data_IF_194675750072
#
_entry.id   IF_194675750072
#
_cell.length_a   1.000
_cell.length_b   1.000
_cell.length_c   1.000
_cell.angle_alpha   90.00
_cell.angle_beta   90.00
_cell.angle_gamma   90.00
#
_symmetry.space_group_name_H-M   'P 1'
#
loop_
_entity.id
_entity.type
_entity.pdbx_description
1 polymer ?
#
# COMPACT_ATOMS: atom_id res chain seq x y z
N UNK A 1 21.73 10.17 16.81
CA UNK A 1 22.36 10.03 14.98
C UNK A 1 21.28 11.01 13.97
N UNK A 2 21.28 11.51 13.73
CA UNK A 2 20.31 12.34 12.72
C UNK A 2 19.97 11.59 11.30
N UNK A 3 19.06 10.76 11.38
CA UNK A 3 18.73 9.90 10.49
C UNK A 3 18.69 11.05 9.01
N UNK A 4 19.35 10.52 7.63
CA UNK A 4 19.73 10.76 6.39
C UNK A 4 18.10 11.38 6.11
N UNK A 5 17.94 12.52 5.53
CA UNK A 5 16.83 13.44 4.80
C UNK A 5 16.15 12.59 3.77
N UNK A 6 16.84 11.52 3.14
CA UNK A 6 16.41 10.55 2.32
C UNK A 6 15.81 9.07 2.51
N UNK A 7 16.40 8.86 3.71
CA UNK A 7 15.72 7.67 3.76
C UNK A 7 14.48 7.03 4.15
N UNK A 8 13.31 8.38 4.79
CA UNK A 8 11.76 7.78 4.51
C UNK A 8 11.90 8.00 3.21
N UNK A 9 11.82 8.59 2.57
CA UNK A 9 11.27 8.67 1.05
C UNK A 9 12.00 7.13 0.03
N UNK A 10 13.04 6.65 0.41
CA UNK A 10 13.63 5.26 0.14
C UNK A 10 12.96 4.43 0.60
N UNK A 11 12.39 4.36 1.81
CA UNK A 11 11.41 3.51 2.72
C UNK A 11 9.80 3.33 2.23
N UNK A 12 9.61 4.79 1.82
CA UNK A 12 8.38 4.59 0.96
C UNK A 12 8.90 4.49 -0.64
N UNK A 13 9.64 4.46 -1.18
CA UNK A 13 9.32 3.82 -2.27
C UNK A 13 9.76 2.25 -2.80
N UNK A 14 10.35 1.66 -1.46
CA UNK A 14 10.52 0.20 -1.62
C UNK A 14 9.09 -0.59 -1.24
N UNK A 15 8.65 0.40 -0.51
CA UNK A 15 6.95 -0.36 0.40
C UNK A 15 5.87 -0.11 -0.44
N UNK A 16 6.13 1.39 -2.00
CA UNK A 16 4.74 1.56 -2.41
C UNK A 16 5.17 0.34 -3.63
N UNK A 17 6.61 0.46 -4.13
CA UNK A 17 6.92 -0.52 -5.16
C UNK A 17 5.59 -1.99 -5.38
N UNK A 18 5.45 -2.66 -4.36
CA UNK A 18 4.80 -3.90 -4.42
C UNK A 18 3.27 -3.76 -4.76
N UNK A 19 2.55 -2.16 -3.82
CA UNK A 19 1.48 -1.94 -4.45
C UNK A 19 1.08 -1.24 -5.97
N UNK A 20 2.17 -0.43 -6.68
CA UNK A 20 1.81 -0.01 -8.03
C UNK A 20 1.98 -1.44 -9.03
N UNK A 21 2.96 -2.39 -8.72
CA UNK A 21 3.19 -3.44 -9.75
C UNK A 21 2.03 -3.92 -9.32
N UNK A 22 1.59 -4.65 -8.21
CA UNK A 22 0.09 -5.18 -8.07
C UNK A 22 -1.01 -4.72 -9.01
N UNK A 23 -1.10 -3.38 -8.47
CA UNK A 23 -2.49 -2.51 -9.40
C UNK A 23 -2.08 -3.10 -10.82
N UNK A 24 -1.03 -2.65 -11.34
CA UNK A 24 -0.73 -2.44 -12.86
C UNK A 24 -0.70 -3.90 -13.23
N UNK A 25 -0.48 -5.13 -12.71
CA UNK A 25 -0.51 -6.44 -12.58
C UNK A 25 -2.56 -6.65 -13.13
N UNK A 26 -2.95 -6.33 -12.09
CA UNK A 26 -4.85 -6.43 -11.95
C UNK A 26 -4.96 -5.52 -13.17
N UNK A 27 -4.56 -4.49 -13.50
CA UNK A 27 -5.43 -4.01 -15.03
C UNK A 27 -4.76 -4.41 -15.94
N UNK A 28 -3.53 -5.03 -15.96
CA UNK A 28 -3.20 -6.02 -17.34
C UNK A 28 -3.93 -7.50 -17.41
N UNK A 29 -4.47 -8.11 -16.33
CA UNK A 29 -5.29 -8.85 -16.13
C UNK A 29 -6.23 -9.18 -15.61
N UNK A 30 -7.32 -8.49 -15.76
CA UNK A 30 -8.50 -8.19 -14.78
C UNK A 30 -9.12 -9.69 -14.63
N UNK A 31 -9.44 -10.56 -15.56
CA UNK A 31 -10.14 -11.75 -15.21
C UNK A 31 -9.13 -12.81 -14.78
N UNK A 32 -8.58 -12.46 -14.73
CA UNK A 32 -7.89 -13.45 -13.77
C UNK A 32 -7.64 -13.27 -12.10
N UNK A 33 -7.65 -11.78 -11.94
CA UNK A 33 -7.74 -11.09 -10.66
C UNK A 33 -9.50 -11.19 -10.30
N UNK A 34 -10.30 -11.08 -10.81
CA UNK A 34 -11.75 -11.19 -10.62
C UNK A 34 -11.92 -12.55 -10.19
N UNK A 35 -11.14 -13.62 -11.10
CA UNK A 35 -11.90 -14.93 -10.78
C UNK A 35 -11.10 -15.41 -9.22
N UNK A 36 -9.86 -15.09 -8.93
CA UNK A 36 -9.07 -15.08 -7.88
C UNK A 36 -10.27 -14.83 -6.99
N UNK A 37 -10.68 -13.65 -6.50
CA UNK A 37 -11.41 -12.83 -5.96
C UNK A 37 -12.91 -13.91 -5.39
N UNK A 38 -12.76 -14.00 -6.39
CA UNK A 38 -14.26 -14.68 -6.68
C UNK A 38 -14.25 -16.29 -5.91
N UNK A 39 -12.82 -16.86 -6.24
CA UNK A 39 -12.57 -18.44 -5.75
C UNK A 39 -12.26 -17.99 -3.75
N UNK A 40 -12.37 -16.79 -3.72
CA UNK A 40 -11.73 -16.61 -1.99
C UNK A 40 -13.37 -16.04 -1.71
N UNK A 41 -14.36 -16.31 -1.73
CA UNK A 41 -15.83 -16.30 -1.58
C UNK A 41 -16.16 -14.71 -1.35
N UNK A 42 -15.33 -13.76 -2.06
CA UNK A 42 -16.03 -12.14 -1.87
C UNK A 42 -17.48 -12.04 -2.87
N UNK A 43 -17.92 -11.47 -1.93
CA UNK A 43 -19.50 -10.77 -2.70
C UNK A 43 -18.85 -9.96 -3.55
N UNK A 44 -19.66 -10.24 -4.94
CA UNK A 44 -19.26 -8.66 -6.07
C UNK A 44 -17.95 -8.25 -6.38
N UNK A 45 -17.42 -9.55 -6.89
CA UNK A 45 -16.17 -9.57 -7.42
C UNK A 45 -15.79 -8.14 -8.18
N UNK A 46 -16.61 -8.28 -9.28
CA UNK A 46 -15.77 -7.16 -9.99
C UNK A 46 -15.86 -5.35 -9.27
N UNK A 47 -16.74 -5.24 -8.17
CA UNK A 47 -16.78 -3.98 -7.03
C UNK A 47 -15.17 -4.13 -6.14
N UNK A 48 -15.15 -5.61 -5.44
CA UNK A 48 -14.28 -5.81 -5.08
C UNK A 48 -12.90 -5.73 -6.10
N UNK A 49 -13.06 -5.97 -7.20
CA UNK A 49 -11.31 -5.56 -7.92
C UNK A 49 -11.54 -4.64 -8.11
N UNK A 50 -12.59 -3.62 -8.32
CA UNK A 50 -11.95 -2.34 -8.50
C UNK A 50 -11.53 -1.30 -7.46
N UNK A 51 -12.20 -1.83 -6.24
CA UNK A 51 -11.53 -1.25 -4.86
C UNK A 51 -10.23 -1.46 -4.96
N UNK A 52 -9.70 -2.77 -5.24
CA UNK A 52 -8.19 -3.04 -4.85
C UNK A 52 -7.57 -2.19 -5.95
N UNK A 53 -7.69 -2.45 -7.34
CA UNK A 53 -7.17 -1.30 -8.26
C UNK A 53 -6.51 -0.20 -7.97
N UNK A 54 -7.59 0.41 -7.45
CA UNK A 54 -8.01 2.11 -6.81
C UNK A 54 -7.22 2.13 -5.77
N UNK A 55 -7.06 1.30 -4.37
CA UNK A 55 -6.13 0.84 -3.17
C UNK A 55 -4.83 1.02 -3.85
N UNK A 56 -4.76 0.10 -3.93
CA UNK A 56 -3.32 -0.33 -4.54
C UNK A 56 -2.59 0.32 -5.30
N UNK A 57 -2.85 0.79 -6.79
CA UNK A 57 -2.04 1.39 -7.38
C UNK A 57 -2.07 3.44 -7.28
N UNK A 58 -3.84 3.69 -6.57
CA UNK A 58 -3.85 5.28 -6.59
C UNK A 58 -3.32 5.01 -4.79
N UNK A 59 -3.02 3.98 -3.94
CA UNK A 59 -2.50 4.70 -2.79
C UNK A 59 -0.83 4.34 -2.70
N UNK A 60 -0.94 3.16 -3.58
CA UNK A 60 0.77 3.15 -3.83
C UNK A 60 1.15 4.10 -4.50
N UNK A 61 0.68 5.03 -5.49
CA UNK A 61 1.62 6.12 -5.76
C UNK A 61 1.17 7.10 -5.36
N UNK A 62 0.23 7.71 -4.38
CA UNK A 62 0.34 8.70 -3.50
C UNK A 62 0.82 8.38 -2.29
N UNK A 63 1.69 7.07 -1.96
CA UNK A 63 2.47 7.05 -0.79
C UNK A 63 3.67 7.20 -1.21
N UNK A 64 4.21 6.65 -2.35
CA UNK A 64 5.09 7.15 -3.74
C UNK A 64 5.96 8.55 -3.70
N UNK A 65 4.77 9.05 -4.39
CA UNK A 65 4.87 10.92 -4.29
C UNK A 65 5.01 11.56 -2.54
N UNK A 66 4.28 10.64 -1.75
CA UNK A 66 4.22 11.42 -0.15
C UNK A 66 3.31 12.31 -0.27
N UNK A 67 2.20 12.46 -1.00
CA UNK A 67 0.81 12.72 -0.66
C UNK A 67 -0.06 12.22 -0.03
N UNK A 68 -0.30 12.86 1.04
CA UNK A 68 -1.32 12.61 2.54
C UNK A 68 -0.46 11.10 2.75
N UNK A 69 0.49 11.22 2.85
CA UNK A 69 1.22 9.96 3.57
C UNK A 69 0.48 9.33 4.30
N UNK A 70 0.45 9.81 5.69
CA UNK A 70 -0.41 9.43 6.70
C UNK A 70 -1.28 8.45 6.27
N UNK A 71 -2.26 9.33 5.46
CA UNK A 71 -3.58 8.44 5.40
C UNK A 71 -3.46 7.34 4.18
N UNK A 72 -2.72 7.71 3.13
CA UNK A 72 -2.04 6.75 1.80
C UNK A 72 -1.91 5.39 2.91
N UNK A 73 -0.84 5.66 3.86
CA UNK A 73 0.08 4.63 4.72
C UNK A 73 -1.21 3.70 5.38
N UNK A 74 -2.21 4.71 6.11
CA UNK A 74 -3.16 4.02 6.85
C UNK A 74 -3.96 3.14 5.97
N UNK A 75 -4.46 3.25 4.68
CA UNK A 75 -5.09 3.18 4.07
C UNK A 75 -4.89 1.75 3.60
N UNK A 76 -3.51 1.56 3.15
CA UNK A 76 -2.30 1.15 2.36
C UNK A 76 -2.69 -0.43 3.35
N UNK A 77 -2.32 -0.09 4.68
CA UNK A 77 -2.08 -1.02 6.30
C UNK A 77 -3.54 -2.21 6.03
N UNK A 78 -4.69 -1.33 6.13
CA UNK A 78 -5.68 -1.89 6.34
C UNK A 78 -6.01 -2.90 5.33
N UNK A 79 -6.35 -2.45 3.74
CA UNK A 79 -6.20 -3.16 3.08
C UNK A 79 -5.30 -4.51 2.46
N UNK A 80 -4.03 -4.30 3.22
CA UNK A 80 -2.42 -5.18 3.53
C UNK A 80 -3.32 -6.49 4.14
N UNK A 81 -3.83 -6.10 5.61
CA UNK A 81 -4.00 -7.03 6.51
C UNK A 81 -5.27 -7.43 6.25
N UNK A 82 -6.36 -7.00 5.56
CA UNK A 82 -7.53 -7.51 4.88
C UNK A 82 -6.98 -8.70 3.54
N UNK A 83 -6.25 -8.32 2.87
CA UNK A 83 -5.53 -9.49 1.84
C UNK A 83 -4.77 -10.44 2.93
N UNK A 84 -4.31 -10.05 3.90
CA UNK A 84 -3.16 -11.37 4.14
C UNK A 84 -4.70 -12.54 4.76
N UNK A 85 -5.92 -11.91 5.36
CA UNK A 85 -6.41 -12.84 6.25
C UNK A 85 -7.72 -13.39 4.96
N UNK A 86 -8.03 -12.56 3.49
CA UNK A 86 -8.87 -13.03 2.77
C UNK A 86 -8.25 -14.09 2.41
N UNK A 87 -7.16 -13.73 1.67
CA UNK A 87 -6.01 -14.61 0.35
C UNK A 87 -5.43 -15.46 0.81
N UNK A 88 -4.91 -15.69 2.32
CA UNK A 88 -3.50 -16.16 2.11
C UNK A 88 -3.72 -16.68 4.00
N UNK A 89 -5.20 -17.44 3.98
CA UNK A 89 -5.34 -17.81 5.19
C UNK A 89 -5.25 -19.31 5.93
N UNK A 90 -4.83 -20.17 4.91
CA UNK A 90 -4.21 -20.85 4.96
C UNK A 90 -2.68 -21.38 5.28
N UNK A 91 -2.96 -21.72 6.66
CA UNK A 91 -1.49 -21.47 7.39
C UNK A 91 -0.82 -22.99 7.28
N UNK A 92 -1.40 -23.99 6.68
CA UNK A 92 -0.79 -25.42 6.80
C UNK A 92 0.06 -25.31 4.82
N UNK A 93 -0.54 -24.79 3.99
CA UNK A 93 0.25 -24.25 2.96
C UNK A 93 1.53 -23.21 2.85
N UNK A 94 2.72 -23.71 2.70
CA UNK A 94 3.96 -22.82 3.07
C UNK A 94 3.75 -21.81 2.02
N UNK A 95 3.55 -21.75 0.75
CA UNK A 95 3.39 -20.78 -0.07
C UNK A 95 2.32 -19.61 0.75
N UNK A 96 1.20 -20.16 0.95
CA UNK A 96 -0.08 -19.19 1.62
C UNK A 96 0.61 -18.29 3.23
N UNK A 97 1.52 -19.49 3.91
CA UNK A 97 2.09 -18.60 5.36
C UNK A 97 3.17 -17.61 4.27
N UNK A 98 3.98 -17.76 3.55
CA UNK A 98 4.94 -16.94 3.34
C UNK A 98 4.41 -15.51 2.87
N UNK A 99 3.18 -15.37 1.77
CA UNK A 99 2.37 -14.34 1.26
C UNK A 99 1.50 -13.60 2.71
N UNK A 100 1.12 -14.50 3.76
CA UNK A 100 0.89 -13.64 4.61
C UNK A 100 1.59 -12.71 5.81
N UNK A 101 2.77 -13.47 5.57
CA UNK A 101 3.75 -13.16 7.00
C UNK A 101 4.74 -11.71 5.97
N UNK A 102 4.69 -11.98 4.66
CA UNK A 102 5.11 -10.66 3.73
C UNK A 102 3.83 -9.64 3.96
N UNK A 103 2.42 -9.78 4.32
CA UNK A 103 1.53 -9.05 4.09
C UNK A 103 1.68 -8.12 5.75
N UNK A 104 1.79 -9.14 6.60
CA UNK A 104 2.30 -8.55 7.91
C UNK A 104 3.63 -7.52 8.34
N UNK A 105 4.62 -8.27 7.48
CA UNK A 105 5.36 -7.53 7.47
C UNK A 105 5.45 -5.77 6.74
N UNK A 106 4.94 -5.90 5.89
CA UNK A 106 4.44 -4.84 4.70
C UNK A 106 3.47 -3.97 5.85
N UNK A 107 2.66 -4.49 6.53
CA UNK A 107 1.62 -3.56 7.32
C UNK A 107 2.63 -2.86 8.65
N UNK A 108 3.66 -3.36 9.21
CA UNK A 108 4.39 -2.69 9.85
C UNK A 108 4.95 -1.91 9.76
N UNK A 109 5.75 -2.25 8.05
CA UNK A 109 6.23 -1.21 7.88
C UNK A 109 5.43 0.51 7.69
N UNK A 110 4.28 0.00 6.64
CA UNK A 110 3.30 1.37 6.62
C UNK A 110 3.00 1.95 7.70
N UNK A 111 2.97 0.66 8.97
CA UNK A 111 2.39 1.82 10.06
C UNK A 111 3.83 2.26 10.99
N UNK A 112 5.13 2.22 10.67
CA UNK A 112 6.21 2.49 11.10
C UNK A 112 6.37 4.13 10.20
N UNK A 113 5.50 3.95 8.69
CA UNK A 113 5.25 5.54 8.24
C UNK A 113 4.22 6.03 8.50
N UNK A 114 3.57 5.59 9.25
CA UNK A 114 2.27 6.40 9.68
C UNK A 114 2.52 7.31 10.84
N UNK A 115 3.49 6.25 11.65
CA UNK A 115 4.16 7.07 12.88
C UNK A 115 5.16 8.32 12.66
N UNK A 116 6.00 7.93 11.66
CA UNK A 116 6.92 8.45 11.64
C UNK A 116 6.60 10.15 10.33
N UNK A 117 5.63 9.89 9.46
CA UNK A 117 5.36 10.65 8.63
C UNK A 117 5.76 10.73 7.40
N UNK A 118 6.02 11.63 6.82
CA UNK A 118 6.38 11.73 4.74
C UNK A 118 7.64 11.70 4.66
N UNK A 119 8.44 12.66 5.67
CA UNK A 119 9.83 12.40 5.61
C UNK A 119 10.17 14.05 4.60
N UNK A 120 11.40 14.85 4.21
CA UNK A 120 11.66 15.74 4.29
C UNK A 120 11.16 15.84 2.08
N UNK A 121 11.33 14.83 1.17
CA UNK A 121 11.26 15.08 0.10
C UNK A 121 9.61 14.10 -0.11
N UNK A 122 8.80 14.64 0.15
CA UNK A 122 6.95 14.67 -0.08
C UNK A 122 6.57 15.62 -0.45
N UNK A 123 5.43 15.59 -1.15
CA UNK A 123 4.35 16.70 -1.80
C UNK A 123 3.85 17.05 -0.53
N UNK A 124 3.24 16.26 0.82
CA UNK A 124 2.98 17.04 1.83
C UNK A 124 3.57 18.32 2.45
N UNK A 125 5.63 18.31 2.09
CA UNK A 125 6.05 19.38 2.56
C UNK A 125 6.13 20.61 1.86
N UNK A 126 5.71 20.26 0.46
CA UNK A 126 5.56 21.78 -0.48
C UNK A 126 4.44 22.36 0.01
N UNK A 127 3.45 21.74 0.63
CA UNK A 127 2.29 22.78 0.77
C UNK A 127 2.66 23.82 1.97
N UNK A 128 3.69 23.30 3.03
CA UNK A 128 3.89 24.29 4.20
C UNK A 128 4.69 25.71 3.94
N UNK A 129 5.05 26.10 2.05
CA UNK A 129 6.20 27.07 2.07
C UNK A 129 5.64 28.32 1.49
N UNK A 130 4.32 28.82 1.73
CA UNK A 130 3.56 30.13 1.07
C UNK A 130 3.58 31.18 2.85
N UNK A 131 4.42 31.56 2.93
CA UNK A 131 4.29 32.71 3.96
C UNK A 131 3.77 34.37 3.20
N UNK A 132 2.43 34.16 3.71
CA UNK A 132 1.68 35.99 3.38
C UNK A 132 2.54 36.83 3.62
N UNK A 133 3.47 37.75 2.59
CA UNK A 133 3.90 38.61 3.31
C UNK A 133 2.68 39.70 3.63
N UNK A 134 3.57 40.22 4.74
CA UNK A 134 2.53 41.17 5.98
C UNK A 134 1.70 42.34 5.40
#
# INVERSE_FOLDING_TARGET
MSTPAYLPALGRLLIALIFVMSGLSKIAAPANTMAYIQSAGAPFAPAAFAIAVLVELGGGLALLLGFQTRLAATMLAIFTLAAAVLFHNNMADQNQMIHFLKNIAITGGLLQVVASGAGAFSLDNRRKSVPVPA
#
